data_IF_302243728488
#
_entry.id   IF_302243728488
#
_cell.length_a   1.000
_cell.length_b   1.000
_cell.length_c   1.000
_cell.angle_alpha   90.00
_cell.angle_beta   90.00
_cell.angle_gamma   90.00
#
_symmetry.space_group_name_H-M   'P 1'
#
loop_
_entity.id
_entity.type
_entity.pdbx_description
1 polymer ?
#
# COMPACT_ATOMS: atom_id res chain seq x y z
N UNK A 1 -25.80 7.84 -35.40
CA UNK A 1 -24.38 7.37 -35.31
C UNK A 1 -24.42 7.06 -33.44
N UNK A 2 -24.34 5.54 -33.35
CA UNK A 2 -24.56 5.42 -32.16
C UNK A 2 -23.25 5.39 -31.06
N UNK A 3 -23.14 6.53 -29.67
CA UNK A 3 -22.24 6.59 -28.90
C UNK A 3 -21.08 5.78 -28.83
N UNK A 4 -21.64 4.09 -28.65
CA UNK A 4 -20.67 2.92 -28.48
C UNK A 4 -20.18 2.62 -29.93
N UNK A 5 -20.57 3.10 -30.74
CA UNK A 5 -19.74 2.40 -32.22
C UNK A 5 -18.09 2.71 -32.29
N UNK A 6 -17.81 3.66 -31.66
CA UNK A 6 -16.22 3.73 -30.91
C UNK A 6 -15.55 2.92 -30.56
N UNK A 7 -16.35 2.13 -29.26
CA UNK A 7 -15.91 1.61 -28.31
C UNK A 7 -14.96 0.14 -28.34
N UNK A 8 -14.31 -0.14 -27.55
CA UNK A 8 -13.57 -1.13 -28.20
C UNK A 8 -14.42 -2.50 -27.50
N UNK A 9 -14.26 -4.01 -27.97
CA UNK A 9 -14.85 -4.85 -27.02
C UNK A 9 -14.82 -4.90 -25.33
N UNK A 10 -13.64 -4.30 -25.06
CA UNK A 10 -13.26 -4.43 -23.33
C UNK A 10 -14.26 -2.79 -23.03
N UNK A 11 -14.13 -2.21 -23.47
CA UNK A 11 -15.10 -0.66 -23.16
C UNK A 11 -16.68 -0.98 -23.34
N UNK A 12 -16.44 -1.96 -24.27
CA UNK A 12 -18.11 -2.38 -24.17
C UNK A 12 -18.36 -3.29 -23.02
N UNK A 13 -17.93 -4.31 -22.93
CA UNK A 13 -18.02 -5.21 -21.53
C UNK A 13 -17.69 -4.15 -19.70
N UNK A 14 -16.71 -3.71 -20.20
CA UNK A 14 -17.04 -2.12 -18.85
C UNK A 14 -18.19 -1.20 -18.83
N UNK A 15 -18.42 -0.40 -20.06
CA UNK A 15 -19.78 -0.04 -19.80
C UNK A 15 -21.21 -0.85 -19.98
N UNK A 16 -20.99 -2.15 -20.09
CA UNK A 16 -21.95 -3.12 -20.06
C UNK A 16 -22.02 -3.60 -18.94
N UNK A 17 -20.64 -4.01 -17.70
CA UNK A 17 -20.99 -4.07 -16.26
C UNK A 17 -21.19 -2.90 -15.47
N UNK A 18 -20.76 -1.90 -15.54
CA UNK A 18 -21.03 -0.46 -15.13
C UNK A 18 -22.48 -0.03 -14.89
N UNK A 19 -23.37 -0.19 -16.06
CA UNK A 19 -24.89 -0.39 -16.21
C UNK A 19 -25.41 -1.04 -15.67
N UNK A 20 -25.17 -2.42 -15.33
CA UNK A 20 -25.48 -3.64 -15.00
C UNK A 20 -25.38 -3.60 -13.27
N UNK A 21 -24.30 -2.86 -12.86
CA UNK A 21 -24.25 -2.50 -11.62
C UNK A 21 -24.71 -1.63 -10.73
N UNK A 22 -24.80 -0.39 -11.67
CA UNK A 22 -25.23 0.96 -11.24
C UNK A 22 -26.52 1.34 -11.37
N UNK A 23 -27.29 0.37 -12.30
CA UNK A 23 -28.38 0.89 -12.80
C UNK A 23 -29.55 -0.23 -13.16
N UNK A 24 -28.84 -1.44 -13.06
CA UNK A 24 -29.94 -2.62 -12.80
C UNK A 24 -29.57 -3.14 -13.77
N UNK A 25 -29.94 -2.41 -15.55
CA UNK A 25 -30.43 -2.43 -16.67
C UNK A 25 -29.06 -1.80 -17.34
N UNK A 26 -28.87 -2.84 -18.90
CA UNK A 26 -28.52 -1.85 -19.72
C UNK A 26 -28.73 -1.14 -20.86
N UNK A 27 -28.38 0.26 -21.30
CA UNK A 27 -29.07 0.75 -22.35
C UNK A 27 -29.73 -0.07 -23.57
N UNK A 28 -30.14 0.33 -24.12
CA UNK A 28 -31.02 0.07 -25.76
C UNK A 28 -29.84 0.06 -26.35
N UNK A 29 -29.10 1.27 -26.84
CA UNK A 29 -28.13 1.64 -27.44
C UNK A 29 -27.17 0.83 -27.48
N UNK A 30 -26.91 0.64 -26.02
CA UNK A 30 -25.43 -0.13 -26.09
C UNK A 30 -25.88 -1.99 -26.27
N UNK A 31 -27.23 -2.53 -26.01
CA UNK A 31 -27.63 -3.79 -26.26
C UNK A 31 -27.40 -3.91 -28.09
N UNK A 32 -28.18 -2.75 -28.56
CA UNK A 32 -28.45 -2.96 -29.87
C UNK A 32 -26.86 -2.84 -30.92
N UNK A 33 -25.49 -1.79 -30.22
CA UNK A 33 -23.68 -2.32 -30.76
C UNK A 33 -24.04 -3.44 -30.67
N UNK A 34 -24.03 -3.71 -29.30
CA UNK A 34 -23.40 -5.66 -29.29
C UNK A 34 -24.36 -6.28 -29.64
N UNK A 35 -25.41 -6.56 -30.75
CA UNK A 35 -26.24 -7.58 -31.08
C UNK A 35 -26.06 -6.96 -32.90
N UNK A 36 -25.18 -5.95 -33.07
CA UNK A 36 -24.82 -5.13 -34.19
C UNK A 36 -23.26 -6.28 -34.55
N UNK A 37 -22.74 -6.69 -33.55
CA UNK A 37 -21.38 -7.16 -33.54
C UNK A 37 -21.05 -8.90 -33.21
N UNK A 38 -22.68 -9.15 -32.92
CA UNK A 38 -22.54 -10.40 -32.38
C UNK A 38 -23.91 -10.98 -31.17
N UNK A 39 -24.07 -11.84 -31.08
CA UNK A 39 -25.15 -12.74 -30.37
C UNK A 39 -24.75 -11.31 -28.64
N UNK A 40 -25.62 -10.84 -28.36
CA UNK A 40 -26.19 -10.54 -26.54
C UNK A 40 -25.48 -11.70 -26.19
N UNK A 41 -26.31 -13.44 -26.05
CA UNK A 41 -25.88 -14.23 -25.33
C UNK A 41 -24.63 -14.55 -25.74
N UNK A 42 -23.47 -14.35 -26.55
CA UNK A 42 -22.31 -14.94 -26.33
C UNK A 42 -21.12 -13.55 -26.16
N UNK A 43 -22.00 -12.75 -26.18
CA UNK A 43 -21.34 -11.40 -25.35
C UNK A 43 -21.86 -11.75 -23.87
N UNK A 44 -22.60 -12.12 -22.94
CA UNK A 44 -22.52 -12.60 -21.54
C UNK A 44 -22.11 -13.26 -21.31
N UNK A 45 -22.36 -14.91 -22.14
CA UNK A 45 -21.08 -16.00 -21.81
C UNK A 45 -19.51 -15.59 -22.10
N UNK A 46 -18.87 -14.73 -22.76
CA UNK A 46 -17.99 -14.28 -22.63
C UNK A 46 -17.38 -13.61 -21.53
N UNK A 47 -18.24 -12.15 -21.22
CA UNK A 47 -18.41 -12.06 -19.69
C UNK A 47 -18.16 -12.77 -18.45
N UNK A 48 -19.48 -13.40 -18.52
CA UNK A 48 -19.02 -14.92 -17.33
C UNK A 48 -17.85 -15.65 -17.55
N UNK A 49 -17.58 -16.30 -18.96
CA UNK A 49 -16.17 -16.48 -19.04
C UNK A 49 -15.23 -16.18 -18.00
N UNK A 50 -14.87 -14.96 -18.40
CA UNK A 50 -13.60 -13.80 -18.50
C UNK A 50 -14.12 -14.27 -17.00
N UNK A 51 -15.01 -13.71 -16.16
CA UNK A 51 -15.27 -13.88 -14.60
C UNK A 51 -14.83 -14.56 -13.61
N UNK A 52 -15.14 -16.07 -14.30
CA UNK A 52 -14.86 -17.52 -14.43
C UNK A 52 -13.35 -17.43 -13.66
N UNK A 53 -12.27 -17.31 -14.84
CA UNK A 53 -11.16 -17.32 -15.15
C UNK A 53 -10.27 -16.64 -14.14
N UNK A 54 -11.23 -15.33 -14.07
CA UNK A 54 -10.61 -14.09 -12.63
C UNK A 54 -10.41 -14.73 -11.80
N UNK A 55 -11.54 -15.58 -11.52
CA UNK A 55 -11.88 -15.68 -10.04
C UNK A 55 -10.94 -17.05 -9.89
N UNK A 56 -11.14 -18.06 -10.49
CA UNK A 56 -10.13 -18.80 -10.59
C UNK A 56 -8.60 -18.51 -10.23
N UNK A 57 -8.26 -17.56 -11.11
CA UNK A 57 -6.82 -17.22 -11.00
C UNK A 57 -6.31 -16.21 -9.56
N UNK A 58 -7.70 -15.67 -8.84
CA UNK A 58 -7.70 -15.38 -7.97
C UNK A 58 -7.92 -16.31 -6.88
N UNK A 59 -8.34 -17.26 -7.01
CA UNK A 59 -8.51 -18.78 -5.63
C UNK A 59 -6.61 -19.07 -5.77
N UNK A 60 -6.13 -19.52 -7.10
CA UNK A 60 -4.53 -19.79 -6.84
C UNK A 60 -3.94 -19.09 -6.50
N UNK A 61 -3.97 -17.34 -6.81
CA UNK A 61 -2.95 -16.73 -6.17
C UNK A 61 -3.39 -16.75 -4.30
N UNK A 62 -4.81 -16.94 -3.79
CA UNK A 62 -4.58 -16.99 -2.91
C UNK A 62 -4.08 -18.17 -1.75
N UNK A 63 -3.53 -19.61 -2.66
CA UNK A 63 -3.65 -20.58 -2.24
C UNK A 63 -2.15 -20.90 -2.43
N UNK A 64 -1.32 -20.10 -2.93
CA UNK A 64 -0.17 -19.78 -3.36
C UNK A 64 0.48 -19.10 -1.90
N UNK A 65 -0.12 -18.01 -1.78
CA UNK A 65 0.04 -17.08 -0.08
C UNK A 65 -0.10 -18.21 0.79
N UNK A 66 -1.18 -18.88 0.88
CA UNK A 66 -1.21 -19.44 1.93
C UNK A 66 0.00 -21.35 1.83
N UNK A 67 0.36 -21.08 0.90
CA UNK A 67 1.53 -22.41 1.09
C UNK A 67 2.86 -21.86 1.05
N UNK A 68 3.09 -20.15 0.61
CA UNK A 68 4.68 -19.83 1.49
C UNK A 68 4.35 -19.65 2.62
N UNK A 69 3.38 -19.00 3.01
CA UNK A 69 3.06 -18.85 4.52
C UNK A 69 3.46 -20.12 5.47
N UNK A 70 2.94 -21.23 4.73
CA UNK A 70 3.07 -23.14 5.25
C UNK A 70 4.60 -23.22 5.06
N UNK A 71 5.34 -22.58 4.30
CA UNK A 71 6.65 -22.97 4.24
C UNK A 71 6.93 -23.98 3.26
N UNK A 72 5.87 -24.12 2.51
CA UNK A 72 5.88 -24.90 1.07
C UNK A 72 6.96 -24.22 0.00
N UNK A 73 8.17 -25.20 -0.40
CA UNK A 73 8.97 -24.56 -1.59
C UNK A 73 8.24 -25.15 -2.95
N UNK A 74 8.46 -23.52 -3.86
CA UNK A 74 7.83 -23.42 -4.65
C UNK A 74 7.54 -24.48 -5.99
N UNK A 75 8.08 -25.93 -5.74
CA UNK A 75 8.30 -26.95 -6.22
C UNK A 75 7.12 -27.66 -5.82
N UNK A 76 6.75 -27.56 -4.19
CA UNK A 76 5.55 -28.04 -3.78
C UNK A 76 4.32 -27.75 -4.10
N UNK A 77 4.91 -26.03 -3.52
CA UNK A 77 2.92 -25.22 -3.97
C UNK A 77 2.70 -25.53 -5.96
N UNK A 78 3.32 -25.98 -6.52
CA UNK A 78 3.06 -25.96 -7.97
C UNK A 78 2.40 -27.84 -8.20
N UNK A 79 2.48 -28.63 -7.56
CA UNK A 79 2.66 -30.11 -7.25
C UNK A 79 0.89 -29.89 -6.80
N UNK A 80 0.81 -28.97 -5.86
CA UNK A 80 -0.48 -29.03 -4.70
C UNK A 80 -1.39 -28.19 -5.55
N UNK A 81 -1.01 -27.07 -6.47
CA UNK A 81 -2.37 -26.69 -6.90
C UNK A 81 -2.73 -27.48 -8.10
N UNK A 82 -3.91 -27.08 -8.74
CA UNK A 82 -4.66 -27.41 -9.66
C UNK A 82 -5.61 -26.64 -10.30
N UNK A 83 -5.98 -26.83 -11.35
CA UNK A 83 -7.39 -25.79 -12.22
C UNK A 83 -7.45 -26.72 -13.37
N UNK A 84 -9.05 -26.63 -13.43
CA UNK A 84 -9.45 -27.22 -14.33
C UNK A 84 -9.89 -26.34 -15.66
N UNK A 85 -9.68 -25.27 -15.11
CA UNK A 85 -9.75 -23.84 -16.17
C UNK A 85 -8.70 -23.17 -16.84
N UNK A 86 -7.74 -23.08 -15.70
CA UNK A 86 -6.91 -22.17 -15.89
C UNK A 86 -5.85 -23.15 -16.46
N UNK A 87 -4.95 -23.17 -17.85
CA UNK A 87 -3.70 -24.33 -18.34
C UNK A 87 -2.35 -24.26 -17.49
N UNK A 88 -1.70 -25.16 -17.61
CA UNK A 88 -0.93 -25.77 -16.37
C UNK A 88 0.27 -24.85 -16.72
N UNK A 89 0.88 -24.20 -17.90
CA UNK A 89 1.83 -23.38 -18.11
C UNK A 89 1.59 -21.96 -17.61
N UNK A 90 0.05 -21.57 -17.66
CA UNK A 90 0.57 -20.32 -16.83
C UNK A 90 -0.20 -20.42 -15.45
N UNK A 91 -0.38 -21.77 -14.88
CA UNK A 91 -0.29 -21.59 -13.25
C UNK A 91 1.20 -21.84 -12.97
N UNK A 92 1.95 -21.86 -13.57
CA UNK A 92 3.76 -22.24 -13.33
C UNK A 92 4.20 -20.62 -13.21
N UNK A 93 3.41 -20.10 -14.61
CA UNK A 93 4.22 -18.65 -14.61
C UNK A 93 3.63 -17.58 -13.66
N UNK A 94 2.34 -18.08 -13.02
CA UNK A 94 2.11 -17.26 -11.73
C UNK A 94 2.45 -17.55 -10.30
N UNK A 95 2.43 -19.00 -10.27
CA UNK A 95 3.58 -19.39 -9.25
C UNK A 95 4.65 -18.52 -9.16
N UNK A 96 5.55 -18.65 -10.47
CA UNK A 96 6.96 -17.85 -10.21
C UNK A 96 6.79 -16.46 -9.86
N UNK A 97 6.39 -15.60 -10.63
CA UNK A 97 5.97 -14.53 -10.61
C UNK A 97 5.66 -13.96 -9.09
N UNK A 98 4.26 -14.17 -8.21
CA UNK A 98 3.65 -14.30 -7.00
C UNK A 98 4.80 -14.73 -5.92
N UNK A 99 5.06 -16.05 -6.07
CA UNK A 99 6.03 -16.38 -5.36
C UNK A 99 7.52 -16.09 -5.07
N UNK A 100 8.25 -15.24 -6.25
CA UNK A 100 8.85 -14.36 -6.03
C UNK A 100 8.72 -12.75 -5.61
N UNK A 101 6.98 -12.33 -5.94
CA UNK A 101 7.15 -11.09 -5.31
C UNK A 101 6.50 -11.01 -3.89
N UNK A 102 5.97 -12.34 -3.23
CA UNK A 102 5.52 -12.89 -2.20
C UNK A 102 6.98 -12.29 -1.22
N UNK A 103 8.09 -13.79 -1.84
CA UNK A 103 9.59 -13.50 -0.89
C UNK A 103 9.74 -12.31 -0.85
N UNK A 104 10.27 -11.70 -2.35
CA UNK A 104 10.86 -10.04 -1.66
C UNK A 104 10.29 -9.24 -0.98
N UNK A 105 8.80 -9.02 -1.10
CA UNK A 105 7.76 -8.16 0.23
C UNK A 105 8.38 -9.04 1.65
N UNK A 106 8.38 -10.48 1.32
CA UNK A 106 8.51 -10.42 2.91
C UNK A 106 9.75 -10.38 3.68
N UNK A 107 10.68 -10.37 2.56
CA UNK A 107 12.72 -9.79 3.11
C UNK A 107 12.62 -8.83 3.36
N UNK A 108 11.82 -7.87 2.50
CA UNK A 108 11.94 -6.46 2.37
C UNK A 108 11.27 -5.78 3.64
N UNK A 109 10.06 -6.44 4.45
CA UNK A 109 9.52 -6.56 5.67
C UNK A 109 10.11 -6.64 6.84
N UNK A 110 10.89 -8.05 6.76
CA UNK A 110 12.06 -8.63 7.71
C UNK A 110 13.31 -7.12 8.46
N UNK A 111 12.75 -6.53 9.17
CA UNK A 111 13.63 -5.23 9.38
C UNK A 111 14.92 -5.89 9.84
N UNK A 112 16.22 -5.78 9.67
CA UNK A 112 17.23 -5.99 9.91
C UNK A 112 18.07 -6.03 11.33
N UNK A 113 18.34 -6.64 11.92
CA UNK A 113 18.56 -6.65 13.14
C UNK A 113 19.47 -5.82 13.29
N UNK A 114 20.52 -5.44 11.96
CA UNK A 114 21.42 -4.18 12.33
C UNK A 114 20.23 -2.96 12.71
N UNK A 115 19.25 -2.37 11.87
CA UNK A 115 18.12 -1.55 11.81
C UNK A 115 17.86 -1.45 13.52
N UNK A 116 17.19 -2.45 13.74
CA UNK A 116 16.80 -2.06 15.29
C UNK A 116 17.92 -1.98 16.38
N UNK A 117 18.88 -2.19 16.08
CA UNK A 117 20.45 -1.82 17.12
C UNK A 117 20.43 -0.77 16.58
N UNK A 118 20.56 -0.28 15.93
CA UNK A 118 21.21 1.18 15.46
C UNK A 118 20.36 2.45 15.70
N UNK A 119 19.10 2.47 15.76
CA UNK A 119 17.62 2.80 16.03
C UNK A 119 17.86 2.78 17.72
N UNK A 120 18.26 1.76 18.58
CA UNK A 120 18.13 1.78 19.61
C UNK A 120 19.44 2.72 20.15
N UNK A 121 20.40 2.38 19.92
CA UNK A 121 22.11 2.97 19.81
C UNK A 121 21.75 5.03 19.32
N UNK A 122 21.04 5.23 18.45
CA UNK A 122 20.74 6.27 18.21
C UNK A 122 19.87 6.82 19.54
N UNK A 123 18.76 6.28 19.86
CA UNK A 123 18.14 6.78 20.98
C UNK A 123 18.63 7.24 22.28
N UNK A 124 19.80 5.98 22.89
CA UNK A 124 20.69 6.33 23.76
C UNK A 124 21.38 7.47 23.80
N UNK A 125 22.06 7.55 22.62
CA UNK A 125 22.83 9.52 21.99
C UNK A 125 22.00 10.20 22.21
N UNK A 126 21.25 10.33 21.93
CA UNK A 126 20.16 11.27 21.71
C UNK A 126 19.83 11.83 22.95
N UNK A 127 19.18 10.45 23.68
CA UNK A 127 18.53 10.93 25.45
C UNK A 127 20.36 12.10 25.98
N UNK A 128 21.41 11.27 26.00
CA UNK A 128 22.41 11.86 26.36
C UNK A 128 22.64 13.37 26.04
N UNK A 129 23.20 14.02 24.81
CA UNK A 129 23.10 14.91 23.92
C UNK A 129 22.19 16.23 24.56
N UNK A 130 20.49 15.60 24.56
CA UNK A 130 19.40 16.21 25.09
C UNK A 130 19.63 16.70 26.69
N UNK A 131 20.27 15.92 27.09
CA UNK A 131 20.04 16.20 28.45
C UNK A 131 21.28 16.89 28.98
N UNK A 132 22.78 17.25 27.83
CA UNK A 132 23.65 18.07 28.34
C UNK A 132 22.93 19.28 27.42
N UNK A 133 22.64 19.04 26.46
CA UNK A 133 22.15 20.30 25.86
C UNK A 133 20.72 21.57 26.94
N UNK A 134 20.22 20.47 27.43
CA UNK A 134 18.92 21.15 28.66
C UNK A 134 19.81 21.74 29.54
N UNK A 135 21.06 21.26 30.16
CA UNK A 135 21.22 21.30 31.39
C UNK A 135 22.44 22.37 31.23
N UNK A 136 23.36 22.42 30.17
CA UNK A 136 23.75 23.59 29.48
C UNK A 136 22.91 24.69 29.59
N UNK A 137 21.61 25.07 29.10
CA UNK A 137 20.47 26.21 28.42
C UNK A 137 19.95 26.89 30.24
N UNK A 138 19.46 25.53 31.31
CA UNK A 138 19.55 26.23 32.42
C UNK A 138 20.83 26.71 33.01
N UNK A 139 21.73 25.89 33.17
CA UNK A 139 22.98 27.04 33.90
C UNK A 139 23.08 28.64 33.24
N UNK A 140 23.08 28.64 31.70
CA UNK A 140 23.16 29.82 31.19
C UNK A 140 22.02 30.68 31.74
N UNK A 141 20.61 30.01 32.13
CA UNK A 141 19.21 31.38 32.25
C UNK A 141 19.17 31.11 33.45
N UNK A 142 20.27 30.29 34.29
CA UNK A 142 20.42 31.24 35.84
C UNK A 142 21.40 31.73 36.09
N UNK A 143 22.68 31.95 34.89
CA UNK A 143 23.49 33.43 35.45
C UNK A 143 23.04 34.48 34.48
N UNK A 144 22.20 34.34 33.93
CA UNK A 144 21.71 35.77 33.35
C UNK A 144 20.48 36.17 34.48
N UNK A 145 19.78 35.16 34.93
CA UNK A 145 18.42 36.16 36.16
C UNK A 145 19.56 36.84 37.00
N UNK A 146 20.82 36.17 37.40
CA UNK A 146 21.64 36.51 38.83
C UNK A 146 22.12 37.98 38.19
N UNK A 147 22.64 37.91 36.63
CA UNK A 147 23.47 38.84 36.43
C UNK A 147 22.01 40.21 36.56
N UNK A 148 20.99 39.98 35.63
CA UNK A 148 20.32 40.68 35.54
C UNK A 148 19.53 41.38 37.01
N UNK A 149 19.27 40.36 37.95
CA UNK A 149 19.21 41.37 39.22
C UNK A 149 20.43 41.94 39.89
N UNK A 150 21.74 41.94 39.77
CA UNK A 150 22.71 42.52 39.60
C UNK A 150 23.02 43.73 39.64
N UNK A 151 22.06 43.81 38.20
CA UNK A 151 22.29 44.96 37.38
C UNK A 151 21.32 45.97 37.93
N UNK A 152 19.59 45.46 38.81
CA UNK A 152 18.76 46.06 39.30
C UNK A 152 19.37 46.37 40.76
N UNK A 153 20.40 46.18 41.43
CA UNK A 153 20.73 47.24 42.78
C UNK A 153 21.80 48.63 42.27
N UNK A 154 22.71 48.49 41.45
CA UNK A 154 22.84 49.81 40.98
C UNK A 154 21.95 50.47 40.53
N UNK A 155 21.01 50.21 40.04
CA UNK A 155 19.92 51.17 39.20
C UNK A 155 18.88 51.97 40.33
N UNK A 156 18.75 51.08 41.42
CA UNK A 156 17.81 50.71 42.49
C UNK A 156 18.73 52.20 43.20
N UNK A 157 19.95 51.79 43.55
CA UNK A 157 20.59 53.25 44.39
C UNK A 157 20.55 54.71 43.23
N UNK A 158 20.86 54.39 41.91
CA UNK A 158 20.41 55.45 41.42
C UNK A 158 19.46 56.32 41.84
N UNK A 159 18.53 55.53 41.58
CA UNK A 159 16.68 56.06 41.27
C UNK A 159 16.60 56.88 42.88
N UNK A 160 17.11 55.97 44.12
CA UNK A 160 16.63 56.63 45.45
C UNK A 160 18.14 58.17 45.70
N UNK A 161 18.88 58.59 44.60
CA UNK A 161 19.81 59.84 44.60
C UNK A 161 19.32 60.45 43.53
N UNK A 162 18.17 60.45 42.81
CA UNK A 162 17.33 61.24 41.90
C UNK A 162 16.15 61.77 42.59
N UNK A 163 15.49 60.66 43.28
CA UNK A 163 14.11 61.41 44.31
C UNK A 163 14.97 62.60 45.29
#
# INVERSE_FOLDING_TARGET
MSFYSKFSEKDLIESYNNQIDYQGKPSEELLQEISQRGSIDDFINKIENQKLVLNERNRIIREIHQHYFNKFSKQECLLLLSSDIIPHKEMETLVDVKYKDIHYRTENLKIDSNTIISSFAGAIVASIVSTIVILFLLIAINSLIVFNFFLLVPMYIINCFVI
#
